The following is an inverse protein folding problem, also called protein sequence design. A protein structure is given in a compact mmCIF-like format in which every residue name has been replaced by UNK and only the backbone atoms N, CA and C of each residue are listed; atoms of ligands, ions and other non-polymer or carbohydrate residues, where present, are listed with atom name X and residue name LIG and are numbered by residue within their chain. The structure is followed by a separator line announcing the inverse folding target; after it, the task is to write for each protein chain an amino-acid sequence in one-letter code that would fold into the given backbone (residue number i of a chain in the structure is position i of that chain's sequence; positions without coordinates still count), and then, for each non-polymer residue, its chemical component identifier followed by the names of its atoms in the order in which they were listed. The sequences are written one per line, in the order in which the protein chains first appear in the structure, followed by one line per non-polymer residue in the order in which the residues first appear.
data_IF_483061397834
#
_entry.id   IF_483061397834
#
_cell.length_a   1.000
_cell.length_b   1.000
_cell.length_c   1.000
_cell.angle_alpha   90.00
_cell.angle_beta   90.00
_cell.angle_gamma   90.00
#
_symmetry.space_group_name_H-M   'P 1'
#
loop_
_entity.id
_entity.type
_entity.pdbx_description
1 polymer ?
#
# COMPACT_ATOMS: atom_id res chain seq x y z
N UNK A 1 20.94 1.24 6.36
CA UNK A 1 20.22 1.54 5.21
C UNK A 1 20.73 2.80 4.68
N UNK A 2 20.94 3.05 3.45
CA UNK A 2 20.66 4.73 3.10
C UNK A 2 20.25 4.44 1.16
N UNK A 3 18.86 4.71 1.63
CA UNK A 3 18.01 4.92 0.45
C UNK A 3 18.50 6.32 -0.56
N UNK A 4 18.71 6.64 -0.13
CA UNK A 4 19.62 8.12 -0.39
C UNK A 4 20.68 8.09 -1.71
N UNK A 5 21.94 7.24 -1.52
CA UNK A 5 22.79 6.97 -1.95
C UNK A 5 22.73 5.96 -2.88
N UNK A 6 22.30 4.92 -2.43
CA UNK A 6 22.01 3.73 -3.25
C UNK A 6 21.22 4.25 -4.38
N UNK A 7 19.80 5.00 -4.14
CA UNK A 7 19.32 5.86 -5.10
C UNK A 7 20.11 6.52 -6.55
N UNK A 8 20.91 7.32 -5.74
CA UNK A 8 21.52 7.88 -6.71
C UNK A 8 22.18 7.17 -7.87
N UNK A 9 23.39 6.33 -7.07
CA UNK A 9 24.17 5.31 -7.67
C UNK A 9 23.86 4.72 -8.88
N UNK A 10 22.31 4.27 -8.32
CA UNK A 10 21.64 3.31 -9.66
C UNK A 10 20.95 4.05 -10.51
N UNK A 11 20.72 5.39 -9.97
CA UNK A 11 20.29 6.23 -11.14
C UNK A 11 21.20 7.20 -12.53
N UNK A 12 22.37 7.01 -11.81
CA UNK A 12 23.71 7.46 -12.63
C UNK A 12 24.42 6.07 -13.25
N UNK A 13 23.90 5.12 -12.73
CA UNK A 13 24.40 3.44 -13.93
C UNK A 13 23.59 3.26 -14.85
N UNK A 14 22.18 3.52 -14.76
CA UNK A 14 21.21 3.60 -15.68
C UNK A 14 20.55 4.34 -16.42
N UNK A 15 21.06 5.82 -15.85
CA UNK A 15 20.63 7.13 -16.30
C UNK A 15 18.69 6.89 -17.07
N UNK A 16 19.13 7.37 -18.46
CA UNK A 16 17.53 7.10 -18.84
C UNK A 16 16.46 5.94 -18.79
N UNK A 17 17.47 4.70 -18.67
CA UNK A 17 16.61 3.21 -19.07
C UNK A 17 16.43 2.89 -17.47
N UNK A 18 16.33 4.03 -16.34
CA UNK A 18 15.54 3.43 -14.69
C UNK A 18 14.46 4.46 -14.88
N UNK A 19 13.39 3.61 -14.88
CA UNK A 19 11.98 4.31 -14.55
C UNK A 19 11.90 4.37 -13.33
N UNK A 20 12.15 3.84 -12.32
CA UNK A 20 12.05 4.23 -10.86
C UNK A 20 12.62 3.69 -9.71
N UNK A 21 12.69 4.58 -8.55
CA UNK A 21 13.13 3.37 -7.35
C UNK A 21 12.23 3.27 -6.73
N UNK A 22 12.10 1.81 -5.73
CA UNK A 22 11.60 1.39 -4.32
C UNK A 22 12.05 1.86 -3.16
N UNK A 23 11.64 2.64 -2.37
CA UNK A 23 11.39 2.37 -0.59
C UNK A 23 10.58 1.85 0.01
N UNK A 24 11.51 0.40 0.20
CA UNK A 24 10.66 -0.10 1.02
C UNK A 24 11.29 -0.56 2.71
N UNK A 25 11.76 0.76 3.35
CA UNK A 25 12.42 0.52 4.66
C UNK A 25 11.49 -0.20 5.66
N UNK A 26 11.92 -1.19 6.49
CA UNK A 26 11.46 -1.98 7.42
C UNK A 26 10.97 -0.89 8.83
N UNK A 27 9.83 -1.03 9.01
CA UNK A 27 9.28 -0.16 10.21
C UNK A 27 10.47 -0.21 11.87
N UNK A 28 11.23 -1.20 12.00
CA UNK A 28 12.36 -1.72 12.48
C UNK A 28 13.32 -1.02 12.44
N UNK A 29 13.38 0.26 11.28
CA UNK A 29 15.14 0.70 10.57
C UNK A 29 14.66 1.92 10.34
N UNK A 30 15.68 3.01 11.15
CA UNK A 30 15.75 4.38 10.16
C UNK A 30 16.87 4.18 9.28
N UNK A 31 16.60 4.96 8.08
CA UNK A 31 17.36 5.21 6.70
C UNK A 31 18.20 6.55 7.32
N UNK A 32 19.79 6.14 6.92
CA UNK A 32 20.80 7.31 6.95
C UNK A 32 20.26 8.75 6.95
N UNK A 33 19.86 9.16 5.99
CA UNK A 33 19.32 10.13 5.51
C UNK A 33 18.15 11.02 6.71
N UNK A 34 17.66 10.21 7.62
CA UNK A 34 16.76 10.41 8.73
C UNK A 34 17.77 10.57 9.95
N UNK A 35 18.41 10.12 9.99
CA UNK A 35 18.98 10.12 11.51
C UNK A 35 19.75 11.71 12.09
N UNK A 36 20.17 12.95 11.14
CA UNK A 36 20.20 14.30 11.43
C UNK A 36 18.76 14.66 11.50
N UNK A 37 18.16 14.24 11.54
CA UNK A 37 16.19 14.38 11.91
C UNK A 37 15.29 14.06 12.57
N UNK A 38 16.46 13.06 13.33
CA UNK A 38 15.40 12.10 14.38
C UNK A 38 14.93 13.00 15.52
N UNK A 39 13.90 12.84 16.37
CA UNK A 39 13.30 13.59 17.48
C UNK A 39 12.10 14.30 17.09
N UNK A 40 11.89 14.70 15.73
CA UNK A 40 10.89 15.55 15.24
C UNK A 40 9.53 15.06 14.23
N UNK A 41 9.52 13.61 14.36
CA UNK A 41 8.30 12.42 13.77
C UNK A 41 9.09 10.95 14.21
N UNK A 42 7.74 10.02 13.71
CA UNK A 42 8.49 9.18 13.55
C UNK A 42 9.09 8.43 13.06
N UNK A 43 10.98 8.12 13.01
CA UNK A 43 11.91 7.87 11.81
C UNK A 43 11.90 6.90 11.16
N UNK A 44 11.39 5.41 11.59
CA UNK A 44 11.58 4.13 11.23
C UNK A 44 10.53 4.08 10.31
N UNK A 45 10.64 3.09 9.33
CA UNK A 45 9.89 2.76 8.10
C UNK A 45 10.11 3.77 7.09
N UNK A 46 9.38 3.48 6.11
CA UNK A 46 9.07 4.38 4.54
C UNK A 46 8.10 5.94 5.02
N UNK A 47 9.00 6.80 5.44
CA UNK A 47 8.02 7.91 6.00
C UNK A 47 8.21 9.21 4.95
N UNK A 48 7.29 10.47 5.00
CA UNK A 48 7.36 11.17 4.06
C UNK A 48 8.89 12.53 4.10
N UNK A 49 9.32 11.99 5.07
CA UNK A 49 10.94 13.19 4.84
C UNK A 49 11.71 12.38 4.41
N UNK A 50 11.71 10.82 4.18
CA UNK A 50 12.49 9.63 3.04
C UNK A 50 12.48 10.22 2.06
N UNK A 51 10.85 9.88 1.66
CA UNK A 51 10.72 10.28 0.23
C UNK A 51 11.33 11.60 0.23
N UNK A 52 11.03 12.90 0.84
CA UNK A 52 11.42 13.91 -0.13
C UNK A 52 12.74 14.00 -0.16
N UNK A 53 13.84 13.14 0.88
CA UNK A 53 15.07 13.41 0.93
C UNK A 53 15.39 12.49 -0.33
N UNK A 54 15.22 11.62 -0.57
CA UNK A 54 15.54 10.88 -2.07
C UNK A 54 14.57 11.68 -3.16
N UNK A 55 14.31 12.34 -3.44
CA UNK A 55 13.36 13.12 -4.24
C UNK A 55 14.45 14.37 -4.69
N UNK A 56 14.65 15.11 -3.52
CA UNK A 56 15.45 15.74 -3.25
C UNK A 56 17.50 15.58 -3.79
N UNK A 57 17.41 14.67 -3.75
CA UNK A 57 19.05 14.10 -3.91
C UNK A 57 18.72 13.60 -5.53
N UNK A 58 17.60 13.14 -5.99
CA UNK A 58 17.79 12.75 -7.57
C UNK A 58 17.50 14.11 -8.04
N UNK A 59 16.55 14.81 -7.72
CA UNK A 59 16.49 16.28 -8.81
C UNK A 59 17.63 17.28 -8.77
N UNK A 60 18.56 17.24 -7.33
CA UNK A 60 19.55 18.00 -7.47
C UNK A 60 20.66 17.46 -8.68
N UNK A 61 21.02 15.90 -8.90
CA UNK A 61 21.70 15.92 -10.13
C UNK A 61 20.78 15.74 -11.34
N UNK A 62 19.72 15.97 -11.34
CA UNK A 62 18.75 16.10 -13.13
C UNK A 62 17.66 14.93 -13.51
N UNK A 63 18.30 13.82 -12.49
CA UNK A 63 16.86 12.55 -12.12
C UNK A 63 15.98 13.09 -12.40
N UNK A 64 15.35 13.67 -12.96
CA UNK A 64 13.69 14.15 -12.34
C UNK A 64 12.81 13.45 -12.99
N UNK A 65 13.14 12.70 -14.13
CA UNK A 65 12.55 11.39 -14.55
C UNK A 65 12.25 9.93 -13.79
N UNK A 66 12.86 10.12 -13.04
CA UNK A 66 13.26 8.75 -12.22
C UNK A 66 11.61 8.70 -10.88
N UNK A 67 11.14 8.08 -11.28
CA UNK A 67 9.38 7.67 -10.56
C UNK A 67 10.29 7.20 -9.28
N UNK A 68 9.07 7.51 -8.14
CA UNK A 68 9.12 6.76 -6.30
C UNK A 68 8.30 6.18 -6.39
N UNK A 69 8.66 4.85 -5.71
CA UNK A 69 7.68 4.05 -5.37
C UNK A 69 8.19 3.55 -4.22
N UNK A 70 6.68 3.32 -2.89
CA UNK A 70 6.96 3.42 -2.03
C UNK A 70 6.04 1.76 -1.20
N UNK A 71 6.93 1.29 -0.99
CA UNK A 71 5.97 0.33 0.34
C UNK A 71 6.50 -0.01 1.60
N UNK A 72 5.81 -0.77 2.44
CA UNK A 72 6.47 -1.58 3.73
C UNK A 72 5.08 -0.75 4.56
N UNK A 73 3.96 -1.61 5.05
CA UNK A 73 3.31 -0.75 5.75
C UNK A 73 2.15 -0.05 5.61
N UNK A 74 2.17 -0.05 4.16
CA UNK A 74 0.81 0.66 3.53
C UNK A 74 -0.44 0.49 3.91
N UNK A 75 -1.20 1.29 4.26
CA UNK A 75 -2.72 1.16 4.51
C UNK A 75 -4.07 2.48 4.28
N UNK A 76 -4.84 2.57 4.56
CA UNK A 76 -5.51 3.69 3.94
C UNK A 76 -4.88 4.72 4.58
N UNK A 77 -4.73 5.13 6.13
CA UNK A 77 -4.30 6.40 6.48
C UNK A 77 -3.01 6.52 6.40
N UNK A 78 -2.57 6.23 6.41
CA UNK A 78 -0.49 6.27 5.80
C UNK A 78 -0.66 6.79 4.42
N UNK A 79 -1.53 5.81 3.39
CA UNK A 79 -1.55 6.81 2.29
C UNK A 79 -2.43 7.88 2.03
N UNK A 80 -3.49 8.45 2.50
CA UNK A 80 -3.70 9.68 2.82
C UNK A 80 -2.97 10.73 3.44
N UNK A 81 -2.29 10.46 4.43
CA UNK A 81 -1.70 11.30 5.17
C UNK A 81 -0.22 11.56 4.60
N UNK A 82 0.54 10.75 3.56
CA UNK A 82 1.02 11.15 2.20
C UNK A 82 0.69 11.78 1.38
N UNK A 83 -0.87 11.58 0.91
CA UNK A 83 -1.41 12.66 0.13
C UNK A 83 -1.68 14.05 0.15
N UNK A 84 -1.94 14.21 1.72
CA UNK A 84 -2.46 15.47 2.50
C UNK A 84 -0.98 15.80 2.98
N UNK A 85 0.19 15.75 2.31
CA UNK A 85 1.12 16.44 2.46
C UNK A 85 1.94 16.64 1.38
N UNK A 86 1.24 16.35 0.19
CA UNK A 86 2.13 16.15 -1.17
C UNK A 86 2.85 15.49 -1.38
N UNK A 87 3.70 14.44 -0.37
CA UNK A 87 4.73 13.71 -1.12
C UNK A 87 4.82 13.27 -1.84
N UNK A 88 6.29 13.22 -2.74
CA UNK A 88 6.34 13.11 -4.40
C UNK A 88 6.47 11.54 -4.79
N UNK A 89 5.11 11.03 -4.45
CA UNK A 89 5.37 9.30 -4.74
C UNK A 89 4.05 9.24 -5.62
N UNK A 90 4.69 8.61 -7.05
CA UNK A 90 4.37 7.80 -7.68
C UNK A 90 3.83 6.64 -7.91
N UNK A 91 4.01 5.63 -6.84
CA UNK A 91 2.68 4.69 -6.99
C UNK A 91 3.13 3.24 -5.17
N UNK A 92 2.01 3.14 -5.16
CA UNK A 92 2.10 3.01 -3.42
C UNK A 92 1.83 1.00 -3.72
N UNK A 93 2.86 0.45 -3.18
CA UNK A 93 2.80 -0.97 -3.35
C UNK A 93 1.83 -1.16 -1.92
N UNK A 94 1.14 -1.44 -1.82
CA UNK A 94 -0.04 -1.65 -0.50
C UNK A 94 -0.24 -3.87 -0.35
N UNK A 95 0.25 -4.08 0.48
CA UNK A 95 0.10 -5.69 0.47
C UNK A 95 -0.57 -6.02 1.85
N UNK A 96 -0.02 -6.34 3.17
CA UNK A 96 -0.68 -6.58 4.24
C UNK A 96 -1.86 -6.11 5.07
N UNK A 97 -2.03 -4.86 4.41
CA UNK A 97 -3.45 -4.09 4.40
C UNK A 97 -4.36 -4.77 3.90
N UNK A 98 -4.05 -5.23 2.79
CA UNK A 98 -5.26 -5.80 2.02
C UNK A 98 -5.85 -6.75 2.74
N UNK A 99 -5.00 -7.67 3.35
CA UNK A 99 -5.72 -8.57 3.83
C UNK A 99 -5.82 -8.57 5.33
N UNK A 100 -5.18 -7.90 6.08
CA UNK A 100 -6.04 -7.25 7.27
C UNK A 100 -6.99 -6.52 7.46
N UNK A 101 -8.39 -7.21 7.65
CA UNK A 101 -9.26 -6.76 7.62
C UNK A 101 -10.30 -6.85 6.65
N UNK A 102 -9.64 -7.78 5.83
CA UNK A 102 -11.05 -8.04 4.54
C UNK A 102 -12.01 -9.29 5.03
N UNK A 103 -12.17 -8.70 6.06
CA UNK A 103 -13.91 -9.59 6.68
C UNK A 103 -13.37 -10.94 6.98
N UNK A 104 -13.57 -11.53 8.50
CA UNK A 104 -14.05 -12.41 8.62
C UNK A 104 -15.73 -12.12 7.64
N UNK A 105 -15.87 -12.43 6.78
CA UNK A 105 -17.51 -12.62 5.90
C UNK A 105 -17.90 -13.34 6.67
N UNK A 106 -18.82 -13.49 7.78
CA UNK A 106 -18.94 -15.07 8.19
C UNK A 106 -20.62 -15.22 7.18
N UNK A 107 -20.14 -16.14 6.53
CA UNK A 107 -21.75 -16.57 5.39
C UNK A 107 -22.06 -17.59 6.87
N UNK A 108 -23.21 -17.66 6.23
CA UNK A 108 -24.23 -18.43 7.03
C UNK A 108 -25.48 -18.85 5.61
N UNK A 109 -25.98 -20.05 5.78
CA UNK A 109 -26.15 -20.96 4.98
C UNK A 109 -27.82 -21.43 6.00
N UNK A 110 -28.55 -21.11 5.42
CA UNK A 110 -30.24 -21.05 6.03
C UNK A 110 -31.21 -21.77 4.89
N UNK A 111 -32.23 -22.53 5.63
CA UNK A 111 -33.16 -23.40 4.62
C UNK A 111 -34.30 -21.75 4.42
N UNK A 112 -34.17 -21.64 2.98
CA UNK A 112 -35.44 -20.46 2.84
C UNK A 112 -36.29 -21.38 2.18
N UNK A 113 -36.70 -22.65 1.54
CA UNK A 113 -37.31 -22.77 1.03
C UNK A 113 -37.34 -24.68 1.45
N UNK A 114 -38.41 -25.38 1.37
CA UNK A 114 -38.52 -26.87 1.56
C UNK A 114 -39.70 -27.28 0.35
N UNK A 115 -39.16 -27.76 -0.64
CA UNK A 115 -39.94 -28.61 -1.66
C UNK A 115 -40.73 -27.05 -2.32
N UNK A 116 -40.24 -26.11 -2.67
CA UNK A 116 -40.16 -25.26 -3.52
C UNK A 116 -41.12 -24.37 -2.77
N UNK A 117 -41.94 -24.61 -1.23
CA UNK A 117 -42.39 -23.58 -0.60
C UNK A 117 -41.41 -22.95 0.07
N UNK A 118 -41.62 -21.65 0.34
CA UNK A 118 -41.21 -20.49 1.41
C UNK A 118 -41.35 -21.09 2.86
N UNK A 119 -40.01 -21.09 3.07
CA UNK A 119 -39.49 -21.71 4.61
C UNK A 119 -38.48 -21.23 5.51
N UNK A 120 -38.37 -20.47 6.26
CA UNK A 120 -37.06 -19.53 6.64
C UNK A 120 -37.55 -18.99 8.29
N UNK A 121 -36.26 -19.33 8.86
CA UNK A 121 -35.97 -18.43 10.41
C UNK A 121 -36.18 -16.86 10.17
N UNK A 122 -36.63 -16.39 11.26
CA UNK A 122 -37.09 -14.98 11.02
C UNK A 122 -35.50 -14.32 11.03
N UNK A 123 -36.13 -13.06 9.82
CA UNK A 123 -35.10 -12.04 9.61
C UNK A 123 -34.09 -12.85 8.15
N UNK A 124 -34.74 -13.90 7.73
CA UNK A 124 -34.25 -14.77 6.55
C UNK A 124 -35.24 -14.98 5.65
N UNK A 125 -34.88 -14.79 4.36
CA UNK A 125 -35.75 -14.92 3.25
C UNK A 125 -35.00 -15.77 1.99
N UNK A 126 -36.37 -16.01 0.99
CA UNK A 126 -35.73 -16.47 -0.38
C UNK A 126 -35.07 -15.35 -1.28
N UNK A 127 -33.95 -14.99 -1.54
CA UNK A 127 -33.65 -14.15 -2.61
C UNK A 127 -33.78 -14.84 -3.60
N UNK A 128 -34.12 -14.52 -4.64
CA UNK A 128 -33.92 -15.12 -6.51
C UNK A 128 -32.08 -14.71 -6.71
N UNK A 129 -31.54 -15.74 -7.12
CA UNK A 129 -29.95 -15.02 -7.37
C UNK A 129 -29.93 -15.93 -8.84
N UNK A 130 -30.18 -15.18 -10.32
CA UNK A 130 -30.27 -15.49 -11.79
C UNK A 130 -28.81 -16.29 -11.78
N UNK A 131 -27.76 -16.36 -10.97
CA UNK A 131 -26.53 -17.01 -11.32
C UNK A 131 -26.13 -18.27 -10.34
N UNK A 132 -27.51 -18.74 -9.83
CA UNK A 132 -27.60 -20.07 -9.24
C UNK A 132 -27.61 -21.17 -9.90
N UNK A 133 -27.27 -22.09 -10.44
CA UNK A 133 -27.54 -23.07 -11.06
C UNK A 133 -27.84 -24.48 -10.82
N UNK A 134 -28.54 -25.54 -10.83
CA UNK A 134 -28.62 -26.73 -10.15
C UNK A 134 -26.84 -27.39 -10.56
N UNK A 135 -26.12 -27.83 -9.73
CA UNK A 135 -24.90 -28.54 -9.99
C UNK A 135 -25.01 -29.95 -10.14
N UNK A 136 -25.44 -30.33 -11.31
CA UNK A 136 -25.52 -31.71 -11.38
C UNK A 136 -24.36 -32.89 -11.89
#
# INVERSE_FOLDING_TARGET
NDSVGTSLAVARALGPRLYGVRLDTSETMVDQSIIPQMGHFHPAGVNPQLVLNVRRALDREGFRHVKIVVSGGFDVEKIRHFEELGVPVDAYGVGSSLFRGGGRFDFTADVVKVEGEPCAKTGREYRENPRLERVT
#
